data_IF_378673636856
#
_entry.id   IF_378673636856
#
_cell.length_a   1.000
_cell.length_b   1.000
_cell.length_c   1.000
_cell.angle_alpha   90.00
_cell.angle_beta   90.00
_cell.angle_gamma   90.00
#
_symmetry.space_group_name_H-M   'P 1'
#
loop_
_entity.id
_entity.type
_entity.pdbx_description
1 polymer ?
#
# COMPACT_ATOMS: atom_id res chain seq x y z
N UNK A 1 -1.47 -18.02 3.75
CA UNK A 1 -1.86 -16.48 2.95
C UNK A 1 -0.35 -16.26 3.04
N UNK A 2 0.00 -15.86 2.43
CA UNK A 2 1.82 -15.21 1.97
C UNK A 2 1.36 -13.78 1.21
N UNK A 3 2.36 -13.04 2.31
CA UNK A 3 2.84 -11.46 1.46
C UNK A 3 3.26 -11.96 0.33
N UNK A 4 3.83 -10.81 -0.42
CA UNK A 4 4.23 -11.04 -1.29
C UNK A 4 5.41 -9.88 -2.11
N UNK A 5 6.50 -9.79 -2.73
CA UNK A 5 7.32 -8.30 -2.90
C UNK A 5 6.57 -7.52 -3.54
N UNK A 6 6.16 -8.03 -4.34
CA UNK A 6 4.98 -6.99 -5.14
C UNK A 6 3.99 -6.31 -4.50
N UNK A 7 3.64 -7.10 -3.46
CA UNK A 7 2.44 -6.19 -2.56
C UNK A 7 2.99 -4.85 -1.84
N UNK A 8 4.00 -5.52 -1.24
CA UNK A 8 4.81 -4.85 -0.62
C UNK A 8 5.50 -3.61 -1.09
N UNK A 9 5.80 -3.57 -2.87
CA UNK A 9 6.13 -2.61 -3.70
C UNK A 9 4.63 -1.72 -3.69
N UNK A 10 3.91 -2.27 -3.76
CA UNK A 10 2.30 -1.60 -4.94
C UNK A 10 1.77 -0.79 -3.25
N UNK A 11 2.31 -1.51 -2.11
CA UNK A 11 2.04 -0.78 -0.57
C UNK A 11 3.19 0.44 -0.75
N UNK A 12 4.07 0.22 -0.98
CA UNK A 12 5.33 1.28 -0.43
C UNK A 12 4.67 2.53 -1.50
N UNK A 13 4.58 1.92 -2.75
CA UNK A 13 4.23 3.33 -3.73
C UNK A 13 2.94 4.06 -3.31
N UNK A 14 2.06 3.31 -3.01
CA UNK A 14 0.64 3.61 -2.67
C UNK A 14 0.93 4.95 -1.46
N UNK A 15 1.04 4.32 -0.66
CA UNK A 15 1.91 5.00 0.82
C UNK A 15 3.46 6.50 0.67
N UNK A 16 3.99 6.29 -0.01
CA UNK A 16 4.80 7.79 -0.84
C UNK A 16 3.92 8.36 -1.29
N UNK A 17 2.82 7.67 -1.96
CA UNK A 17 1.97 8.81 -2.63
C UNK A 17 0.74 9.56 -2.25
N UNK A 18 0.18 8.91 -1.18
CA UNK A 18 -0.93 9.14 -0.14
C UNK A 18 -2.07 8.80 -1.51
N UNK A 19 -1.79 7.77 -2.16
CA UNK A 19 -3.05 7.89 -3.78
C UNK A 19 -2.56 6.50 -4.54
N UNK A 20 -3.46 5.56 -4.58
CA UNK A 20 -3.57 4.73 -5.60
C UNK A 20 -4.02 4.95 -6.77
N UNK A 21 -4.00 5.98 -7.45
CA UNK A 21 -3.92 6.46 -8.71
C UNK A 21 -2.45 6.85 -9.36
N UNK A 22 -1.40 7.55 -8.38
CA UNK A 22 -0.55 7.31 -8.66
C UNK A 22 0.77 6.57 -8.63
N UNK A 23 0.46 5.36 -7.47
CA UNK A 23 1.14 4.45 -7.48
C UNK A 23 0.89 3.78 -8.86
N UNK A 24 -0.12 3.49 -9.41
CA UNK A 24 -0.60 2.73 -10.42
C UNK A 24 -0.30 3.22 -11.67
N UNK A 25 0.00 4.78 -11.73
CA UNK A 25 0.66 5.31 -13.05
C UNK A 25 2.54 4.89 -12.61
N UNK A 26 3.10 5.18 -11.68
CA UNK A 26 4.25 4.72 -11.30
C UNK A 26 5.03 3.51 -11.44
N UNK A 27 4.26 2.52 -11.33
CA UNK A 27 4.07 0.90 -11.15
C UNK A 27 3.83 0.55 -12.88
N UNK A 28 2.94 1.38 -13.38
CA UNK A 28 2.06 1.02 -15.14
C UNK A 28 1.19 -0.52 -14.52
N UNK A 29 0.79 -0.24 -13.66
CA UNK A 29 -0.46 -0.77 -13.51
C UNK A 29 -1.80 0.14 -13.80
N UNK A 30 -2.93 -0.89 -13.28
CA UNK A 30 -4.23 -0.16 -13.67
C UNK A 30 -4.86 -0.06 -11.97
N UNK A 31 -5.36 1.41 -11.75
CA UNK A 31 -5.43 1.79 -10.02
C UNK A 31 -6.41 0.65 -9.38
N UNK A 32 -7.66 -0.11 -9.88
CA UNK A 32 -7.65 -1.19 -9.57
C UNK A 32 -6.73 -2.77 -9.22
N UNK A 33 -6.20 -2.63 -9.84
CA UNK A 33 -4.66 -3.62 -9.49
C UNK A 33 -4.48 -3.37 -8.40
N UNK A 34 -4.48 -1.99 -8.30
CA UNK A 34 -3.34 -1.56 -6.73
C UNK A 34 -4.44 -1.92 -5.97
N UNK A 35 -5.27 -1.23 -5.70
CA UNK A 35 -6.57 -1.74 -4.77
C UNK A 35 -6.81 -2.77 -4.16
N UNK A 36 -6.45 -3.46 -5.36
CA UNK A 36 -6.80 -4.93 -4.95
C UNK A 36 -5.68 -5.92 -4.25
N UNK A 37 -4.16 -5.09 -4.77
CA UNK A 37 -3.02 -5.87 -4.21
C UNK A 37 -2.94 -4.92 -2.96
N UNK A 38 -3.57 -4.23 -2.62
CA UNK A 38 -3.60 -3.57 -1.25
C UNK A 38 -4.56 -4.32 -0.04
N UNK A 39 -5.75 -4.59 -0.58
CA UNK A 39 -6.60 -5.11 0.15
C UNK A 39 -6.36 -6.73 0.26
N UNK A 40 -5.56 -7.11 -0.46
CA UNK A 40 -4.96 -8.65 0.12
C UNK A 40 -3.97 -8.60 0.59
N UNK A 41 -2.69 -7.83 1.26
CA UNK A 41 -2.13 -7.17 1.97
C UNK A 41 -2.30 -6.89 3.34
N UNK A 42 -3.75 -6.05 3.61
CA UNK A 42 -4.58 -5.70 4.57
C UNK A 42 -5.39 -7.12 4.91
N UNK A 43 -5.38 -8.17 4.18
CA UNK A 43 -6.09 -9.43 4.53
C UNK A 43 -5.31 -10.28 5.11
N UNK A 44 -4.23 -10.47 5.34
CA UNK A 44 -2.86 -10.97 5.16
C UNK A 44 -2.51 -10.47 6.56
N UNK A 45 -2.44 -9.37 6.74
CA UNK A 45 -1.84 -9.07 7.84
C UNK A 45 -3.40 -8.60 8.96
N UNK A 46 -4.42 -8.67 8.53
CA UNK A 46 -5.34 -8.15 9.32
C UNK A 46 -5.69 -7.20 9.94
N UNK A 47 -5.20 -5.94 9.56
CA UNK A 47 -5.29 -5.02 9.66
C UNK A 47 -5.25 -3.89 8.71
N UNK A 48 -6.25 -2.87 8.68
CA UNK A 48 -6.09 -1.44 7.75
C UNK A 48 -4.59 -0.80 7.92
N UNK A 49 -4.35 -0.76 6.13
CA UNK A 49 -3.14 0.12 5.98
C UNK A 49 -3.15 1.18 5.85
N UNK A 50 -4.47 2.00 4.79
CA UNK A 50 -5.01 2.66 4.54
C UNK A 50 -6.15 3.08 5.74
N UNK A 51 -6.57 4.71 5.52
CA UNK A 51 -7.72 5.01 6.46
C UNK A 51 -8.31 6.47 5.26
N UNK A 52 -9.62 6.84 5.25
CA UNK A 52 -10.02 7.95 4.57
C UNK A 52 -10.31 9.26 5.52
N UNK A 53 -9.90 10.04 5.67
CA UNK A 53 -10.22 10.95 6.75
C UNK A 53 -10.38 12.34 5.79
N UNK A 54 -12.15 12.66 5.46
CA UNK A 54 -12.43 13.52 4.84
C UNK A 54 -12.19 12.61 3.07
N UNK A 55 -11.68 13.72 2.61
CA UNK A 55 -11.32 13.41 0.80
C UNK A 55 -9.68 13.15 0.79
N UNK A 56 -9.04 12.63 1.60
CA UNK A 56 -7.45 12.87 2.35
C UNK A 56 -7.66 11.27 2.03
N UNK A 57 -6.50 10.53 2.00
CA UNK A 57 -6.07 9.26 2.07
C UNK A 57 -4.87 9.55 3.17
N UNK A 58 -4.82 8.21 4.25
CA UNK A 58 -3.80 8.53 5.19
C UNK A 58 -3.41 6.77 5.43
N UNK A 59 -2.22 7.08 6.29
CA UNK A 59 -1.67 5.85 6.60
C UNK A 59 -2.50 5.92 7.76
N UNK A 60 -2.76 4.32 8.29
CA UNK A 60 -2.99 4.04 9.48
C UNK A 60 -1.66 2.81 10.44
N UNK A 61 -1.89 3.64 11.83
CA UNK A 61 -0.42 2.90 12.33
C UNK A 61 0.21 1.87 11.95
N UNK A 62 -0.65 0.89 11.51
CA UNK A 62 -0.53 -0.36 10.89
C UNK A 62 0.40 -0.12 9.51
N UNK A 63 -0.12 0.93 9.01
CA UNK A 63 0.65 1.64 7.24
C UNK A 63 1.72 1.96 7.76
N UNK A 64 1.35 3.04 8.84
CA UNK A 64 3.17 3.38 8.97
C UNK A 64 4.31 2.64 9.62
N UNK A 65 4.14 1.23 10.59
CA UNK A 65 5.16 0.65 10.73
C UNK A 65 5.32 -0.45 9.31
N UNK A 66 4.28 -0.65 8.57
CA UNK A 66 4.57 -1.44 7.29
C UNK A 66 5.63 -0.68 5.99
N UNK A 67 5.03 0.82 5.94
CA UNK A 67 5.29 1.72 5.40
C UNK A 67 7.18 1.69 5.77
N UNK A 68 7.32 1.90 6.84
CA UNK A 68 9.25 1.39 7.60
C UNK A 68 9.95 0.81 7.21
N UNK A 69 9.55 -0.62 7.66
CA UNK A 69 9.86 -2.29 7.08
C UNK A 69 9.73 -2.35 5.43
N UNK A 70 9.27 -1.94 4.38
CA UNK A 70 9.19 -1.68 2.93
C UNK A 70 10.31 -0.97 2.60
N UNK A 71 10.18 0.03 2.85
CA UNK A 71 11.36 0.58 2.82
C UNK A 71 12.86 -0.09 2.98
N UNK A 72 13.03 -0.79 3.63
CA UNK A 72 14.01 -1.12 4.05
C UNK A 72 14.58 -2.08 3.29
N UNK A 73 13.49 -2.60 2.51
CA UNK A 73 13.67 -4.25 1.63
C UNK A 73 13.92 -3.55 0.37
N UNK A 74 13.52 -2.37 0.63
CA UNK A 74 13.96 -1.73 -1.51
C UNK A 74 15.56 -1.31 -1.40
N UNK A 75 16.15 -2.27 -0.81
CA UNK A 75 18.12 -1.80 -0.59
C UNK A 75 18.59 -2.85 -0.56
#
# INVERSE_FOLDING_TARGET
>A
MNITFRQLRVFESAARHLSYTRAAEELHLSQPGVSMQIKQLEEVIGLPLFEQIGKKMHLTPAGHEIFTYSQRIGH
#
